data_IF_941786365556
#
_entry.id   IF_941786365556
#
_cell.length_a   1.000
_cell.length_b   1.000
_cell.length_c   1.000
_cell.angle_alpha   90.00
_cell.angle_beta   90.00
_cell.angle_gamma   90.00
#
_symmetry.space_group_name_H-M   'P 1'
#
loop_
_entity.id
_entity.type
_entity.pdbx_description
1 polymer ?
#
# COMPACT_ATOMS: atom_id res chain seq x y z
N UNK A 1 -8.06 32.12 -5.59
CA UNK A 1 -7.07 31.10 -4.32
C UNK A 1 -6.42 29.99 -5.43
N UNK A 2 -5.74 29.96 -6.56
CA UNK A 2 -4.54 29.77 -7.27
C UNK A 2 -3.02 30.90 -7.06
N UNK A 3 -3.55 32.00 -7.01
CA UNK A 3 -2.63 32.91 -6.79
C UNK A 3 -1.50 33.03 -5.27
N UNK A 4 -1.94 32.35 -4.54
CA UNK A 4 -1.82 32.20 -2.62
C UNK A 4 -1.60 30.76 -2.25
N UNK A 5 -1.99 29.83 -3.05
CA UNK A 5 -1.96 28.62 -2.71
C UNK A 5 -0.14 28.01 -2.99
N UNK A 6 0.17 27.64 -1.47
CA UNK A 6 1.72 27.14 -1.53
C UNK A 6 1.54 25.37 -1.17
N UNK A 7 0.94 25.05 -0.93
CA UNK A 7 0.76 23.78 -0.68
C UNK A 7 -0.95 22.58 -0.71
N UNK A 8 -0.91 21.95 -1.58
CA UNK A 8 -2.08 21.37 -1.83
C UNK A 8 -2.26 19.86 -1.91
N UNK A 9 -2.87 18.81 -0.83
CA UNK A 9 -3.44 17.97 -0.73
C UNK A 9 -4.83 17.09 -0.98
N UNK A 10 -5.08 16.55 -1.78
CA UNK A 10 -6.36 16.28 -2.62
C UNK A 10 -6.38 14.93 -2.68
N UNK A 11 -8.00 13.89 -2.50
CA UNK A 11 -8.29 12.94 -2.57
C UNK A 11 -8.66 13.04 -4.61
N UNK A 12 -7.75 12.15 -5.02
CA UNK A 12 -8.26 11.79 -6.47
C UNK A 12 -8.82 11.76 -7.04
N UNK A 13 -10.07 11.25 -6.91
CA UNK A 13 -11.72 10.70 -6.89
C UNK A 13 -12.23 12.34 -6.85
N UNK A 14 -11.51 12.90 -6.22
CA UNK A 14 -12.55 14.49 -6.20
C UNK A 14 -11.38 15.51 -6.74
N UNK A 15 -10.81 15.20 -6.67
CA UNK A 15 -9.14 16.37 -7.32
C UNK A 15 -10.27 17.33 -9.00
N UNK A 16 -10.17 18.15 -9.14
CA UNK A 16 -10.12 18.56 -10.30
C UNK A 16 -9.50 18.66 -11.36
N UNK A 17 -8.62 17.70 -12.08
CA UNK A 17 -7.04 17.53 -12.53
C UNK A 17 -7.16 18.38 -13.68
N UNK A 18 -7.99 17.95 -14.13
CA UNK A 18 -8.33 19.25 -15.58
C UNK A 18 -8.17 20.05 -15.67
N UNK A 19 -8.89 20.90 -14.46
CA UNK A 19 -9.19 22.44 -14.21
C UNK A 19 -7.54 22.59 -13.60
N UNK A 20 -7.43 22.04 -12.72
CA UNK A 20 -6.07 22.45 -12.23
C UNK A 20 -4.52 22.39 -13.49
N UNK A 21 -4.67 21.94 -14.12
CA UNK A 21 -3.67 21.85 -15.35
C UNK A 21 -4.06 23.12 -16.44
N UNK A 22 -5.24 23.56 -16.20
CA UNK A 22 -5.39 24.83 -17.22
C UNK A 22 -5.27 26.23 -16.27
N UNK A 23 -5.13 25.68 -15.19
CA UNK A 23 -4.64 26.84 -13.82
C UNK A 23 -3.10 27.50 -13.87
N UNK A 24 -3.31 28.78 -13.68
CA UNK A 24 -1.53 29.44 -13.20
C UNK A 24 -1.23 28.94 -11.88
N UNK A 25 -0.17 28.53 -11.40
CA UNK A 25 -0.47 28.36 -9.55
C UNK A 25 0.98 29.29 -9.73
N UNK A 26 1.16 30.06 -9.43
CA UNK A 26 3.04 30.69 -9.45
C UNK A 26 3.19 30.59 -8.27
N UNK A 27 2.85 30.06 -7.29
CA UNK A 27 3.39 30.04 -5.52
C UNK A 27 3.38 28.73 -5.34
N UNK A 28 2.79 27.34 -5.87
CA UNK A 28 2.54 26.19 -5.63
C UNK A 28 3.63 25.46 -5.36
N UNK A 29 3.87 25.27 -3.98
CA UNK A 29 5.53 24.59 -4.06
C UNK A 29 5.22 23.21 -3.98
N UNK A 30 4.07 22.06 -3.60
CA UNK A 30 3.76 21.31 -2.88
C UNK A 30 2.38 20.69 -3.82
N UNK A 31 2.54 19.26 -4.38
CA UNK A 31 1.15 18.66 -4.48
C UNK A 31 1.12 17.44 -4.46
N UNK A 32 -0.23 17.00 -3.67
CA UNK A 32 0.12 15.94 -3.20
C UNK A 32 -1.45 15.42 -3.75
N UNK A 33 -1.74 14.04 -4.73
CA UNK A 33 -3.10 13.46 -4.91
C UNK A 33 -2.63 11.99 -4.73
N UNK A 34 -3.79 11.32 -3.62
CA UNK A 34 -3.83 10.23 -3.48
C UNK A 34 -5.05 9.89 -3.38
N UNK A 35 -5.24 8.61 -3.14
CA UNK A 35 -6.88 7.82 -3.42
C UNK A 35 -6.34 6.80 -4.24
N UNK A 36 -7.49 6.87 -5.42
CA UNK A 36 -7.98 5.69 -6.36
C UNK A 36 -8.52 6.57 -7.84
N UNK A 37 -7.91 6.01 -8.65
CA UNK A 37 -8.66 6.33 -9.78
C UNK A 37 -9.83 5.37 -9.88
N UNK A 38 -11.50 5.69 -10.53
CA UNK A 38 -12.10 5.57 -10.68
C UNK A 38 -12.60 5.20 -12.18
N UNK A 39 -13.53 4.37 -12.60
CA UNK A 39 -13.42 4.68 -13.87
C UNK A 39 -14.20 5.64 -14.71
N UNK A 40 -13.60 6.03 -16.09
CA UNK A 40 -14.19 7.17 -16.13
C UNK A 40 -13.24 8.47 -15.98
N UNK A 41 -12.36 8.38 -15.18
CA UNK A 41 -11.49 8.91 -14.52
C UNK A 41 -10.33 9.96 -16.09
N UNK A 42 -10.44 10.80 -15.91
CA UNK A 42 -9.57 11.33 -17.44
C UNK A 42 -7.76 11.09 -16.83
N UNK A 43 -7.04 10.17 -18.19
CA UNK A 43 -6.29 10.16 -17.67
C UNK A 43 -5.02 11.34 -17.66
N UNK A 44 -4.43 11.35 -16.32
CA UNK A 44 -3.53 12.83 -15.92
C UNK A 44 -1.98 12.27 -16.32
N UNK A 45 -1.84 13.67 -17.77
CA UNK A 45 -0.33 13.69 -17.71
C UNK A 45 -0.02 14.56 -17.07
N UNK A 46 1.06 14.16 -16.28
CA UNK A 46 1.61 14.37 -15.16
C UNK A 46 2.37 16.12 -15.93
N UNK A 47 3.08 15.29 -16.42
CA UNK A 47 3.54 16.34 -17.60
C UNK A 47 3.08 17.80 -17.78
N UNK A 48 1.47 17.55 -18.36
CA UNK A 48 0.05 18.73 -18.32
C UNK A 48 -0.07 19.50 -17.02
N UNK A 49 0.29 18.70 -16.01
CA UNK A 49 -0.66 18.92 -14.73
C UNK A 49 0.69 19.75 -14.15
N UNK A 50 1.48 19.78 -14.25
CA UNK A 50 2.76 20.58 -13.44
C UNK A 50 3.03 21.78 -14.25
N UNK A 51 2.63 22.07 -15.85
CA UNK A 51 2.96 22.84 -16.49
C UNK A 51 2.53 24.48 -16.09
N UNK A 52 1.58 24.24 -15.43
CA UNK A 52 0.99 25.75 -14.43
C UNK A 52 1.92 26.04 -13.43
N UNK A 53 2.77 25.58 -12.76
CA UNK A 53 3.26 25.52 -11.17
C UNK A 53 4.99 25.27 -11.26
N UNK A 54 5.35 26.52 -11.55
CA UNK A 54 6.83 26.98 -11.69
C UNK A 54 7.63 26.98 -10.80
N UNK A 55 7.20 27.12 -9.65
CA UNK A 55 7.53 27.28 -7.89
C UNK A 55 7.45 25.85 -7.60
N UNK A 56 7.11 24.77 -8.05
CA UNK A 56 6.74 22.86 -7.98
C UNK A 56 8.08 22.74 -7.15
N UNK A 57 8.01 22.30 -5.96
CA UNK A 57 9.20 21.56 -5.52
C UNK A 57 8.77 19.87 -4.89
N UNK A 58 7.79 20.12 -4.73
CA UNK A 58 7.13 18.60 -3.93
C UNK A 58 6.05 17.78 -4.85
N UNK A 59 6.24 17.14 -5.45
CA UNK A 59 4.92 16.02 -6.12
C UNK A 59 4.77 14.61 -6.07
N UNK A 60 3.51 14.40 -5.07
CA UNK A 60 3.18 13.14 -4.60
C UNK A 60 1.90 12.86 -5.91
N UNK A 61 2.22 11.58 -6.10
CA UNK A 61 1.25 10.93 -7.06
C UNK A 61 0.75 9.51 -6.59
N UNK A 62 0.26 9.23 -5.42
CA UNK A 62 -0.14 7.90 -5.25
C UNK A 62 -1.50 7.55 -5.53
N UNK A 63 -1.93 7.33 -6.83
CA UNK A 63 -2.97 6.94 -7.48
C UNK A 63 -3.32 5.57 -7.44
N UNK A 64 -3.79 4.68 -7.22
CA UNK A 64 -4.19 3.26 -7.44
C UNK A 64 -5.12 3.40 -8.62
N UNK A 65 -4.29 2.69 -9.22
CA UNK A 65 -4.97 2.00 -10.69
C UNK A 65 -6.08 1.12 -10.79
N UNK A 66 -6.98 1.55 -11.59
CA UNK A 66 -8.01 0.42 -12.07
C UNK A 66 -7.45 -0.27 -12.93
N UNK A 67 -8.64 -1.94 -12.71
CA UNK A 67 -7.96 -2.74 -13.35
C UNK A 67 -8.74 -2.51 -14.87
N UNK A 68 -9.49 -1.92 -15.31
CA UNK A 68 -9.87 -1.24 -16.34
C UNK A 68 -9.21 -0.54 -17.58
N UNK A 69 -8.24 -0.26 -17.16
CA UNK A 69 -7.14 0.86 -17.27
C UNK A 69 -6.12 0.32 -18.43
N UNK A 70 -5.71 -0.67 -18.39
CA UNK A 70 -4.54 -1.57 -19.23
C UNK A 70 -4.80 -1.53 -20.83
N UNK A 71 -6.09 -1.04 -20.97
CA UNK A 71 -6.35 -1.73 -22.88
C UNK A 71 -6.02 0.01 -23.34
N UNK A 72 -5.98 0.91 -23.04
CA UNK A 72 -5.63 2.00 -23.83
C UNK A 72 -4.40 2.40 -24.25
N UNK A 73 -3.73 2.23 -25.38
CA UNK A 73 -2.78 2.66 -26.11
C UNK A 73 -2.24 3.79 -25.86
N UNK A 74 -0.94 3.48 -25.61
CA UNK A 74 0.11 4.73 -25.59
C UNK A 74 -0.29 5.86 -26.90
N UNK A 75 -0.44 7.21 -26.88
CA UNK A 75 -0.26 8.14 -28.30
C UNK A 75 -0.34 9.45 -27.19
N UNK A 76 0.79 9.59 -26.80
CA UNK A 76 0.98 11.22 -26.84
C UNK A 76 1.84 11.90 -27.13
N UNK A 77 2.36 11.98 -28.59
CA UNK A 77 3.22 12.79 -29.26
C UNK A 77 3.10 14.10 -28.57
N UNK A 78 3.32 14.60 -27.51
CA UNK A 78 3.69 15.71 -26.74
C UNK A 78 5.02 16.04 -26.67
N UNK A 79 5.13 17.16 -27.66
CA UNK A 79 6.87 17.68 -27.73
C UNK A 79 7.18 18.51 -26.55
N UNK A 80 8.57 17.96 -26.31
CA UNK A 80 8.94 18.15 -24.84
C UNK A 80 8.68 19.36 -24.27
N UNK A 81 7.97 20.00 -23.53
CA UNK A 81 8.08 21.20 -23.17
C UNK A 81 9.17 21.76 -22.55
N UNK A 82 9.56 23.01 -22.83
CA UNK A 82 10.97 23.41 -22.91
C UNK A 82 11.57 23.78 -21.16
N UNK A 83 10.15 23.35 -20.19
CA UNK A 83 9.85 23.83 -18.79
C UNK A 83 11.47 23.17 -18.31
N UNK A 84 12.13 23.44 -17.41
CA UNK A 84 12.58 22.60 -16.35
C UNK A 84 12.21 22.88 -15.03
N UNK A 85 11.49 21.77 -14.51
CA UNK A 85 11.13 22.07 -13.08
C UNK A 85 12.32 21.68 -11.89
N UNK A 86 12.45 22.33 -11.08
CA UNK A 86 13.47 22.53 -10.01
C UNK A 86 12.78 21.65 -8.67
N UNK A 87 12.05 20.23 -9.12
CA UNK A 87 12.09 19.51 -8.07
C UNK A 87 12.76 19.52 -7.07
N UNK A 88 12.31 18.96 -5.80
CA UNK A 88 13.09 18.33 -4.75
C UNK A 88 12.83 16.97 -4.26
N UNK A 89 11.22 17.12 -4.28
CA UNK A 89 10.85 15.38 -4.25
C UNK A 89 9.59 15.11 -4.86
N UNK A 90 9.96 13.55 -5.74
CA UNK A 90 9.06 13.45 -6.48
C UNK A 90 9.07 11.91 -6.14
N UNK A 91 7.32 11.58 -5.68
CA UNK A 91 6.87 10.01 -5.73
C UNK A 91 5.90 9.91 -6.75
N UNK A 92 6.16 8.98 -7.24
CA UNK A 92 5.02 8.57 -8.06
C UNK A 92 4.70 6.50 -8.00
N UNK A 93 3.33 6.91 -8.12
CA UNK A 93 2.61 5.33 -7.98
C UNK A 93 2.56 4.73 -9.16
N UNK A 94 2.91 3.62 -9.74
CA UNK A 94 2.69 3.16 -10.96
C UNK A 94 3.13 4.04 -12.01
N UNK A 95 4.38 4.42 -11.93
CA UNK A 95 4.75 5.39 -12.90
C UNK A 95 5.05 4.82 -14.38
N UNK A 96 4.41 5.60 -15.39
CA UNK A 96 4.91 5.36 -16.53
C UNK A 96 6.27 5.32 -17.09
N UNK A 97 6.48 5.08 -17.81
CA UNK A 97 8.88 4.89 -18.36
C UNK A 97 8.52 5.87 -19.31
N UNK A 98 7.32 6.29 -19.90
CA UNK A 98 7.48 7.04 -21.06
C UNK A 98 6.60 8.53 -20.90
N UNK A 99 6.23 8.86 -19.85
CA UNK A 99 5.92 10.06 -18.80
C UNK A 99 6.72 11.08 -19.64
N UNK A 100 6.90 12.14 -19.87
CA UNK A 100 7.44 13.33 -20.28
C UNK A 100 7.68 14.26 -19.06
N UNK A 101 7.05 13.62 -18.13
CA UNK A 101 7.63 14.06 -16.40
C UNK A 101 8.87 14.27 -15.82
N UNK A 102 9.53 12.96 -16.18
CA UNK A 102 11.00 12.74 -16.48
C UNK A 102 12.24 13.15 -16.94
N UNK A 103 11.26 13.93 -17.97
CA UNK A 103 12.77 14.91 -18.95
C UNK A 103 12.60 16.40 -19.08
N UNK A 104 11.19 16.38 -17.79
CA UNK A 104 11.33 18.25 -17.46
C UNK A 104 11.97 17.99 -16.00
N UNK A 105 12.87 17.17 -15.05
CA UNK A 105 13.05 17.41 -13.95
C UNK A 105 14.46 17.88 -14.03
N UNK A 106 15.12 18.75 -13.33
CA UNK A 106 15.96 19.40 -13.47
C UNK A 106 17.08 18.56 -12.36
N UNK A 107 18.42 19.25 -12.49
CA UNK A 107 19.09 18.44 -10.85
C UNK A 107 19.07 18.49 -10.12
N UNK A 108 18.16 19.15 -9.35
CA UNK A 108 17.94 19.92 -7.84
C UNK A 108 17.15 18.43 -6.88
N UNK A 109 16.71 17.30 -7.70
CA UNK A 109 15.92 16.38 -6.74
C UNK A 109 17.08 15.73 -5.90
N UNK A 110 16.59 15.34 -4.75
CA UNK A 110 17.07 14.42 -4.00
C UNK A 110 16.04 13.99 -2.88
N UNK A 111 15.00 13.25 -3.19
CA UNK A 111 13.91 12.56 -2.46
C UNK A 111 13.35 11.85 -4.10
N UNK A 112 13.21 11.01 -4.47
CA UNK A 112 12.86 9.81 -5.56
C UNK A 112 11.80 8.74 -5.36
N UNK A 113 11.14 8.14 -5.26
CA UNK A 113 10.36 7.41 -5.28
C UNK A 113 9.35 7.14 -6.23
N UNK A 114 9.69 5.60 -6.61
CA UNK A 114 8.68 4.93 -8.05
C UNK A 114 8.45 4.04 -6.99
N UNK A 115 6.59 3.90 -7.16
CA UNK A 115 6.31 2.66 -5.93
C UNK A 115 5.12 2.12 -6.23
N UNK A 116 4.58 1.75 -5.84
CA UNK A 116 3.11 0.84 -5.12
C UNK A 116 2.54 1.97 -4.37
N UNK A 117 1.19 1.77 -5.06
CA UNK A 117 0.46 2.14 -4.09
C UNK A 117 -1.40 1.33 -3.95
N UNK A 118 -2.11 1.13 -3.39
CA UNK A 118 -1.44 0.20 -1.99
C UNK A 118 -0.32 -0.43 -2.06
N UNK A 119 0.85 -0.84 -1.16
CA UNK A 119 1.86 -1.77 -1.13
C UNK A 119 1.07 -2.84 -1.84
N UNK A 120 2.15 -3.98 -2.59
CA UNK A 120 1.67 -4.95 -3.40
C UNK A 120 1.86 -5.96 -2.36
N UNK A 121 2.47 -6.29 -1.44
CA UNK A 121 2.28 -6.76 -0.44
C UNK A 121 1.12 -7.04 0.42
N UNK A 122 0.44 -5.88 0.69
CA UNK A 122 -1.06 -5.88 0.71
C UNK A 122 -1.95 -6.62 0.80
N UNK A 123 -1.73 -6.91 -0.57
CA UNK A 123 -2.47 -8.38 -1.46
C UNK A 123 -2.35 -9.43 -1.41
N UNK A 124 -1.08 -9.38 -0.55
CA UNK A 124 -0.52 -11.13 -0.22
C UNK A 124 -1.14 -11.18 1.22
N UNK A 125 -2.21 -10.19 1.61
CA UNK A 125 -2.66 -10.33 3.12
C UNK A 125 -4.18 -10.57 2.75
N UNK A 126 -4.87 -10.02 1.45
CA UNK A 126 -6.40 -9.74 1.69
C UNK A 126 -6.75 -10.18 -0.21
N UNK A 127 -6.50 -11.38 -0.24
CA UNK A 127 -6.57 -11.91 -1.34
C UNK A 127 -7.89 -11.36 -1.82
N UNK A 128 -9.08 -11.52 -1.32
CA UNK A 128 -10.44 -10.97 -1.20
C UNK A 128 -10.85 -9.76 -1.81
N UNK A 129 -9.94 -8.44 -1.63
CA UNK A 129 -9.63 -7.32 -2.07
C UNK A 129 -8.49 -6.98 -3.16
N UNK A 130 -8.70 -7.93 -4.41
CA UNK A 130 -7.71 -8.05 -5.64
C UNK A 130 -8.63 -7.18 -6.71
N UNK A 131 -9.22 -6.32 -6.04
CA UNK A 131 -10.07 -5.57 -7.10
C UNK A 131 -8.79 -4.50 -8.45
N UNK A 132 -7.86 -4.69 -7.53
CA UNK A 132 -7.13 -2.86 -8.36
C UNK A 132 -6.08 -3.77 -9.15
N UNK A 133 -5.79 -3.61 -10.40
CA UNK A 133 -4.68 -3.93 -10.78
C UNK A 133 -3.52 -3.51 -10.31
N UNK A 134 -2.15 -3.80 -9.91
CA UNK A 134 -0.78 -3.81 -9.72
C UNK A 134 0.06 -3.60 -10.75
N UNK A 135 0.30 -3.20 -11.82
CA UNK A 135 1.38 -3.15 -12.39
C UNK A 135 2.35 -2.71 -11.77
N UNK A 136 3.42 -3.50 -11.42
CA UNK A 136 4.81 -3.35 -11.06
C UNK A 136 5.63 -2.84 -12.38
N UNK A 137 6.23 -2.23 -12.06
CA UNK A 137 7.36 -1.80 -12.64
C UNK A 137 8.00 -3.21 -13.04
N UNK A 138 8.81 -3.72 -14.21
CA UNK A 138 9.73 -4.46 -14.54
C UNK A 138 11.27 -3.62 -14.01
N UNK A 139 12.53 -4.09 -13.54
CA UNK A 139 13.63 -3.42 -13.68
C UNK A 139 14.09 -2.84 -14.75
N UNK A 140 13.83 -3.24 -16.03
CA UNK A 140 14.48 -2.67 -17.16
C UNK A 140 13.90 -1.16 -17.66
N UNK A 141 12.13 -1.21 -16.57
CA UNK A 141 11.51 0.10 -16.89
C UNK A 141 11.47 0.62 -15.90
N UNK A 142 12.11 0.65 -14.50
CA UNK A 142 13.04 1.54 -13.65
C UNK A 142 14.12 2.20 -14.69
N UNK A 143 15.24 1.59 -14.40
CA UNK A 143 16.33 1.35 -14.94
C UNK A 143 15.98 2.73 -16.41
N UNK A 144 14.67 2.75 -17.14
CA UNK A 144 14.44 3.39 -18.60
C UNK A 144 13.85 4.68 -17.62
N UNK A 145 13.20 5.03 -16.64
CA UNK A 145 13.07 6.12 -16.08
C UNK A 145 14.55 6.86 -15.45
N UNK A 146 15.54 6.04 -14.54
CA UNK A 146 15.95 6.54 -13.93
C UNK A 146 17.17 7.30 -15.13
N UNK A 147 17.55 6.59 -16.11
CA UNK A 147 18.46 7.45 -16.91
C UNK A 147 18.28 8.31 -17.88
N UNK A 148 17.13 8.57 -17.61
CA UNK A 148 15.45 10.21 -18.04
C UNK A 148 16.40 11.31 -17.33
N UNK A 149 17.07 10.88 -16.07
CA UNK A 149 16.83 11.99 -14.73
C UNK A 149 18.25 12.33 -14.71
N UNK A 150 18.61 13.40 -13.89
CA UNK A 150 19.91 13.92 -13.56
C UNK A 150 19.23 13.63 -11.55
N UNK A 151 20.52 12.73 -11.45
CA UNK A 151 20.19 11.81 -10.01
C UNK A 151 21.35 12.59 -9.46
N UNK A 152 22.23 13.07 -9.98
CA UNK A 152 23.69 13.34 -9.13
C UNK A 152 23.35 14.00 -7.74
N UNK A 153 22.13 14.61 -7.37
CA UNK A 153 22.17 15.43 -6.16
C UNK A 153 21.11 14.34 -5.41
N UNK A 154 20.52 13.14 -5.74
CA UNK A 154 19.84 12.31 -4.85
C UNK A 154 20.03 11.68 -3.75
N UNK A 155 19.47 11.85 -3.20
CA UNK A 155 19.65 11.40 -1.12
C UNK A 155 19.20 10.22 -0.85
N UNK A 156 17.69 10.52 -1.39
CA UNK A 156 16.65 9.33 -1.16
C UNK A 156 16.55 8.41 -2.26
N UNK A 157 16.38 7.20 -2.19
CA UNK A 157 15.26 6.40 -3.31
C UNK A 157 15.06 5.42 -2.83
N UNK A 158 13.53 5.24 -3.20
CA UNK A 158 12.68 4.05 -3.39
C UNK A 158 12.36 3.71 -4.48
N UNK A 159 12.65 2.52 -4.69
CA UNK A 159 12.31 1.37 -5.75
C UNK A 159 11.43 0.10 -5.58
N UNK A 160 10.03 0.40 -6.21
CA UNK A 160 9.03 -0.57 -6.26
C UNK A 160 9.16 -1.74 -7.63
N UNK A 161 9.71 -3.19 -7.43
CA UNK A 161 10.06 -3.47 -8.90
C UNK A 161 9.72 -4.64 -8.85
N UNK A 162 9.81 -5.61 -9.94
CA UNK A 162 9.53 -7.15 -10.84
C UNK A 162 11.06 -6.87 -11.10
N UNK A 163 11.73 -8.05 -10.50
CA UNK A 163 12.88 -8.45 -11.41
C UNK A 163 12.82 -9.03 -12.74
N UNK A 164 13.67 -8.41 -13.53
CA UNK A 164 14.00 -9.07 -14.98
C UNK A 164 15.40 -9.10 -15.56
N UNK A 165 15.97 -9.68 -16.75
CA UNK A 165 16.80 -9.50 -16.77
C UNK A 165 17.84 -8.32 -17.10
N UNK A 166 17.46 -7.21 -16.25
CA UNK A 166 18.02 -5.95 -16.19
C UNK A 166 18.17 -5.80 -15.26
N UNK A 167 17.90 -6.62 -13.75
CA UNK A 167 18.09 -5.80 -12.80
C UNK A 167 19.30 -5.87 -12.49
N UNK A 168 20.11 -6.73 -12.50
CA UNK A 168 22.00 -6.32 -12.50
C UNK A 168 22.04 -4.82 -12.80
N UNK A 169 22.16 -5.07 -14.45
CA UNK A 169 22.11 -3.37 -15.35
C UNK A 169 21.76 -2.42 -14.31
N UNK A 170 20.58 -2.34 -13.30
CA UNK A 170 19.78 -1.31 -12.81
C UNK A 170 20.49 -1.07 -11.50
N UNK A 171 21.01 -1.90 -10.60
CA UNK A 171 21.40 -2.01 -9.62
C UNK A 171 23.15 -1.78 -9.76
N UNK A 172 23.84 -1.87 -10.63
CA UNK A 172 25.15 -1.26 -11.07
C UNK A 172 25.18 0.06 -11.69
N UNK A 173 24.02 0.73 -12.52
CA UNK A 173 23.91 2.19 -12.78
C UNK A 173 23.30 3.10 -11.11
N UNK A 174 22.81 2.32 -10.02
CA UNK A 174 22.51 3.24 -8.90
C UNK A 174 23.74 3.21 -8.49
N UNK A 175 25.06 2.00 -8.28
CA UNK A 175 26.02 2.34 -7.79
C UNK A 175 27.50 3.15 -8.87
N UNK A 176 27.22 3.64 -10.02
CA UNK A 176 27.93 4.46 -10.80
C UNK A 176 27.06 5.69 -11.07
N UNK A 177 26.47 5.60 -10.87
CA UNK A 177 25.29 7.25 -11.46
C UNK A 177 24.56 8.08 -10.56
N UNK A 178 24.78 7.43 -9.42
CA UNK A 178 23.93 8.23 -7.89
C UNK A 178 24.88 8.64 -6.93
N UNK A 179 25.62 9.00 -6.66
CA UNK A 179 26.96 9.31 -5.99
C UNK A 179 26.44 9.49 -4.27
N UNK A 180 25.83 10.26 -4.42
CA UNK A 180 25.11 11.34 -3.41
C UNK A 180 24.15 10.18 -2.42
N UNK A 181 23.67 8.82 -3.00
CA UNK A 181 22.68 8.11 -2.13
C UNK A 181 22.81 8.42 -0.94
N UNK A 182 22.11 8.67 0.01
CA UNK A 182 22.10 8.14 1.11
C UNK A 182 21.26 7.25 2.19
N UNK A 183 20.29 6.86 1.65
CA UNK A 183 19.15 6.20 1.95
C UNK A 183 18.93 5.43 0.56
N UNK A 184 18.43 4.18 1.01
CA UNK A 184 18.09 3.29 -1.07
C UNK A 184 16.89 1.95 0.03
N UNK A 185 15.95 2.41 -0.44
CA UNK A 185 14.75 1.36 -0.01
C UNK A 185 14.37 0.64 -1.73
N UNK A 186 14.32 -1.01 -1.51
CA UNK A 186 14.34 -1.40 -2.44
C UNK A 186 12.94 -2.59 -2.20
N UNK A 187 12.12 -2.58 -3.09
CA UNK A 187 10.96 -3.68 -2.88
C UNK A 187 10.99 -4.49 -4.60
N UNK A 188 11.65 -5.49 -4.06
CA UNK A 188 12.16 -6.49 -5.20
C UNK A 188 10.92 -7.49 -5.09
N UNK A 189 10.24 -7.54 -6.37
CA UNK A 189 9.23 -8.78 -6.36
C UNK A 189 9.54 -9.60 -7.56
N UNK A 190 9.37 -11.14 -7.34
CA UNK A 190 9.46 -11.99 -8.48
C UNK A 190 8.69 -12.46 -9.64
N UNK A 191 9.23 -12.50 -10.62
CA UNK A 191 8.64 -13.04 -11.78
C UNK A 191 8.01 -14.55 -11.67
N UNK A 192 6.72 -14.73 -11.47
CA UNK A 192 6.54 -16.15 -11.72
C UNK A 192 6.94 -17.60 -12.48
N UNK A 193 7.92 -18.47 -11.74
CA UNK A 193 8.72 -19.56 -11.93
C UNK A 193 9.74 -19.05 -12.01
N UNK A 194 10.53 -17.60 -11.53
CA UNK A 194 11.89 -17.51 -11.13
C UNK A 194 13.15 -18.62 -10.55
N UNK A 195 14.00 -18.10 -10.35
CA UNK A 195 14.77 -18.66 -9.11
C UNK A 195 15.08 -18.18 -7.86
N UNK A 196 15.73 -19.05 -7.21
CA UNK A 196 15.83 -18.11 -5.63
C UNK A 196 16.72 -16.50 -6.02
N UNK A 197 16.34 -15.72 -4.46
CA UNK A 197 16.73 -14.34 -4.47
C UNK A 197 17.91 -14.38 -4.62
N UNK A 198 19.04 -13.55 -5.30
CA UNK A 198 20.23 -13.75 -5.04
C UNK A 198 20.82 -12.44 -4.69
N UNK A 199 20.36 -12.54 -3.09
CA UNK A 199 20.48 -11.45 -2.37
C UNK A 199 22.03 -11.52 -1.90
N UNK A 200 23.12 -12.05 -2.01
CA UNK A 200 24.85 -12.09 -2.25
C UNK A 200 25.04 -11.18 -3.14
N UNK A 201 24.68 -11.57 -4.29
CA UNK A 201 24.90 -10.55 -5.59
C UNK A 201 24.42 -9.29 -5.50
N UNK A 202 23.18 -8.79 -4.86
CA UNK A 202 22.66 -7.67 -4.51
C UNK A 202 23.36 -7.28 -3.71
N UNK A 203 23.56 -7.49 -2.47
CA UNK A 203 24.83 -6.55 -1.37
C UNK A 203 26.11 -6.32 -1.98
N UNK A 204 26.63 -7.47 -2.69
CA UNK A 204 28.14 -7.24 -3.23
C UNK A 204 28.10 -6.06 -4.25
N UNK A 205 26.71 -5.65 -5.40
CA UNK A 205 26.98 -4.68 -6.17
C UNK A 205 26.46 -3.55 -5.48
N UNK A 206 25.60 -3.53 -4.27
CA UNK A 206 25.22 -2.32 -3.54
C UNK A 206 26.38 -1.97 -2.54
N UNK A 207 27.73 -2.28 -2.45
CA UNK A 207 28.84 -2.33 -2.10
C UNK A 207 29.32 -1.16 -2.43
N UNK A 208 29.28 -0.36 -3.85
CA UNK A 208 29.95 0.72 -4.63
C UNK A 208 29.22 1.79 -4.65
N UNK A 209 27.81 1.83 -3.51
CA UNK A 209 27.11 3.08 -3.19
C UNK A 209 28.17 3.65 -2.03
N UNK A 210 28.61 4.38 -1.75
CA UNK A 210 30.14 4.70 -0.84
C UNK A 210 29.29 5.77 0.07
N UNK A 211 28.34 6.42 -0.43
CA UNK A 211 27.49 7.18 0.59
C UNK A 211 26.08 6.92 1.32
N UNK A 212 26.18 5.67 0.86
CA UNK A 212 25.12 5.23 1.48
C UNK A 212 24.90 4.85 3.08
N UNK A 213 23.98 5.57 3.93
CA UNK A 213 23.67 5.36 5.42
C UNK A 213 23.10 4.19 5.51
N UNK A 214 21.82 4.24 4.78
CA UNK A 214 20.34 2.97 5.23
C UNK A 214 20.20 2.08 4.14
N UNK A 215 19.98 1.03 4.38
CA UNK A 215 19.24 0.24 3.68
C UNK A 215 18.04 -0.59 3.66
N UNK A 216 17.15 -0.44 2.84
CA UNK A 216 15.72 -1.36 3.45
C UNK A 216 15.49 -2.19 2.22
N UNK A 217 15.51 -3.59 2.57
CA UNK A 217 15.48 -4.54 1.50
C UNK A 217 13.78 -5.33 1.35
N UNK A 218 12.59 -5.40 0.93
CA UNK A 218 12.33 -6.17 0.30
C UNK A 218 12.24 -7.01 -0.34
N UNK A 219 13.19 -8.25 -0.43
CA UNK A 219 13.44 -9.09 -1.53
C UNK A 219 12.52 -10.47 -1.44
N UNK A 220 11.38 -10.90 -1.07
CA UNK A 220 10.07 -11.23 -1.46
C UNK A 220 10.49 -12.25 -1.36
N UNK A 221 10.90 -13.26 -0.29
CA UNK A 221 11.56 -14.40 -0.23
C UNK A 221 10.08 -15.61 -0.58
N UNK A 222 9.88 -16.26 -1.64
CA UNK A 222 9.19 -17.67 -1.49
C UNK A 222 9.00 -18.66 -0.25
N UNK A 223 10.26 -18.32 0.12
CA UNK A 223 10.57 -19.55 1.41
C UNK A 223 10.27 -18.74 3.18
N UNK A 224 8.99 -17.35 2.65
CA UNK A 224 8.35 -16.97 3.66
C UNK A 224 7.73 -18.07 4.29
N UNK A 225 7.37 -18.45 5.72
CA UNK A 225 6.44 -19.12 6.04
C UNK A 225 4.81 -18.76 5.46
N UNK A 226 4.82 -18.33 4.40
CA UNK A 226 3.53 -18.35 3.92
C UNK A 226 3.16 -16.80 4.80
N UNK A 227 2.26 -15.50 4.36
CA UNK A 227 1.64 -15.09 5.17
C UNK A 227 0.71 -15.26 5.34
N UNK A 228 0.24 -15.18 7.07
CA UNK A 228 -0.87 -15.98 7.93
C UNK A 228 -0.18 -17.19 8.52
N UNK A 229 1.60 -17.54 8.50
CA UNK A 229 1.90 -18.76 9.26
C UNK A 229 1.35 -18.71 10.75
N UNK A 230 0.39 -19.33 11.30
CA UNK A 230 -0.18 -19.64 12.07
C UNK A 230 0.50 -21.01 13.16
N UNK A 231 1.84 -21.28 12.33
CA UNK A 231 2.69 -22.57 12.73
C UNK A 231 3.64 -21.98 13.52
N UNK A 232 3.87 -21.61 15.05
CA UNK A 232 5.24 -20.82 15.45
C UNK A 232 6.18 -21.47 15.48
N UNK A 233 6.48 -22.91 14.84
CA UNK A 233 7.88 -23.77 14.26
C UNK A 233 8.11 -23.08 13.33
N UNK A 234 7.37 -23.08 12.15
CA UNK A 234 7.95 -21.90 10.84
C UNK A 234 7.98 -20.38 10.58
N UNK A 235 7.61 -19.64 11.85
CA UNK A 235 7.24 -18.34 12.10
C UNK A 235 9.12 -18.69 12.93
N UNK A 236 9.59 -19.05 13.73
CA UNK A 236 10.78 -19.45 14.48
C UNK A 236 12.08 -19.85 13.56
N UNK A 237 12.14 -20.67 12.35
CA UNK A 237 12.74 -21.19 11.62
C UNK A 237 12.69 -19.79 10.49
N UNK A 238 11.70 -19.30 10.13
CA UNK A 238 12.01 -18.19 9.16
C UNK A 238 12.60 -16.78 9.69
N UNK A 239 12.66 -16.85 10.78
CA UNK A 239 12.88 -15.89 11.44
C UNK A 239 14.34 -15.75 11.85
N UNK A 240 15.06 -17.14 12.12
CA UNK A 240 16.59 -17.53 12.35
C UNK A 240 17.25 -17.78 11.30
N UNK A 241 16.12 -18.03 9.90
CA UNK A 241 16.32 -17.73 8.27
C UNK A 241 16.72 -16.28 8.28
N UNK A 242 16.17 -15.16 8.52
CA UNK A 242 15.96 -13.79 8.18
C UNK A 242 17.46 -13.19 8.70
N UNK A 243 17.56 -13.68 9.86
CA UNK A 243 18.75 -13.47 10.85
C UNK A 243 20.23 -13.70 10.30
N UNK A 244 20.27 -15.07 9.52
CA UNK A 244 21.58 -15.07 8.91
C UNK A 244 21.51 -14.31 7.35
N UNK A 245 20.47 -14.36 6.76
CA UNK A 245 20.49 -13.66 5.87
C UNK A 245 21.10 -11.96 6.02
N UNK A 246 20.59 -11.29 6.84
CA UNK A 246 20.71 -10.28 7.61
C UNK A 246 22.07 -10.20 7.57
N UNK A 247 22.44 -10.89 8.74
CA UNK A 247 24.27 -10.95 8.85
C UNK A 247 25.17 -11.30 7.60
N UNK A 248 24.75 -12.09 6.33
CA UNK A 248 25.45 -12.53 5.71
C UNK A 248 25.29 -11.26 4.54
N UNK A 249 24.19 -9.99 4.24
CA UNK A 249 24.37 -8.99 3.94
C UNK A 249 25.19 -7.98 4.79
N UNK A 250 24.78 -8.01 5.76
CA UNK A 250 26.21 -6.83 6.53
C UNK A 250 27.11 -7.41 6.65
N UNK A 251 27.89 -8.33 6.65
CA UNK A 251 29.48 -9.13 6.27
C UNK A 251 29.55 -8.37 5.10
N UNK A 252 28.78 -9.15 3.76
CA UNK A 252 29.19 -8.58 2.38
C UNK A 252 29.35 -7.10 2.26
N UNK A 253 28.68 -5.82 2.98
CA UNK A 253 28.61 -4.75 2.80
C UNK A 253 29.64 -3.86 3.59
N UNK A 254 30.42 -4.66 4.71
CA UNK A 254 31.56 -4.38 5.38
C UNK A 254 32.39 -3.52 5.05
N UNK A 255 32.66 -3.89 3.86
CA UNK A 255 34.05 -3.34 2.91
C UNK A 255 33.56 -2.89 2.11
N UNK A 256 32.29 -1.78 2.25
CA UNK A 256 31.65 -0.94 0.72
C UNK A 256 31.27 0.46 1.93
N UNK A 257 29.88 0.87 2.18
CA UNK A 257 29.30 2.38 2.48
C UNK A 257 29.38 2.30 4.16
N UNK A 258 29.92 3.14 5.15
CA UNK A 258 30.07 3.40 6.64
C UNK A 258 27.84 3.29 6.97
N UNK A 259 27.87 2.26 6.72
CA UNK A 259 26.07 1.85 7.36
C UNK A 259 26.31 2.37 8.63
N UNK A 260 25.01 2.71 9.48
CA UNK A 260 24.25 3.18 10.51
C UNK A 260 23.30 1.04 10.57
N UNK A 261 22.70 0.93 9.61
CA UNK A 261 22.31 -0.31 10.01
C UNK A 261 21.47 -0.83 8.31
N UNK A 262 21.31 -2.16 8.34
CA UNK A 262 20.22 -2.45 7.00
C UNK A 262 19.20 -2.68 7.22
N UNK A 263 17.70 -2.69 6.77
CA UNK A 263 16.57 -3.24 7.10
C UNK A 263 16.07 -4.34 6.47
N UNK A 264 15.67 -5.37 7.13
CA UNK A 264 14.85 -6.63 5.69
C UNK A 264 13.64 -6.34 6.28
N UNK A 265 12.64 -6.69 5.30
CA UNK A 265 11.36 -6.49 5.68
C UNK A 265 10.97 -7.95 6.06
N UNK A 266 10.41 -7.43 6.94
CA UNK A 266 9.21 -8.93 7.55
C UNK A 266 8.05 -8.83 7.81
N UNK A 267 7.66 -9.73 6.95
CA UNK A 267 6.12 -10.12 7.05
C UNK A 267 5.70 -11.29 8.48
N UNK A 268 4.64 -9.93 9.14
CA UNK A 268 4.25 -10.58 9.97
C UNK A 268 3.00 -11.13 9.69
N UNK A 269 1.90 -11.96 10.69
CA UNK A 269 0.45 -12.07 10.80
C UNK A 269 -0.63 -10.96 9.94
N UNK A 270 -0.07 -9.90 10.97
CA UNK A 270 -1.19 -8.65 10.53
C UNK A 270 -0.67 -7.20 10.22
N UNK A 271 0.52 -7.31 9.99
CA UNK A 271 1.59 -6.24 9.86
C UNK A 271 2.74 -6.61 8.93
N UNK A 272 3.20 -5.89 8.17
CA UNK A 272 4.80 -5.78 7.88
C UNK A 272 5.86 -4.72 8.53
N UNK A 273 6.66 -5.27 9.17
CA UNK A 273 7.84 -4.36 9.47
C UNK A 273 9.40 -4.70 9.01
N UNK A 274 10.06 -3.78 9.15
CA UNK A 274 11.19 -3.32 9.09
C UNK A 274 12.04 -4.25 10.45
N UNK A 275 13.27 -5.43 9.77
CA UNK A 275 14.24 -5.77 10.93
C UNK A 275 15.53 -5.46 10.99
N UNK A 276 16.20 -4.31 11.95
CA UNK A 276 17.10 -3.73 11.80
C UNK A 276 18.22 -4.44 12.30
N UNK A 277 19.83 -4.10 10.98
CA UNK A 277 21.17 -5.42 11.22
C UNK A 277 21.90 -4.49 11.25
N UNK A 278 22.88 -4.11 12.55
CA UNK A 278 23.72 -3.28 13.03
C UNK A 278 24.69 -3.50 13.25
N UNK A 279 25.88 -2.88 12.26
CA UNK A 279 27.43 -3.15 12.34
C UNK A 279 27.96 -3.50 13.22
N UNK A 280 28.99 -4.23 13.68
CA UNK A 280 30.05 -3.74 14.76
C UNK A 280 30.75 -2.77 14.92
N UNK A 281 30.97 -1.54 14.69
CA UNK A 281 31.16 0.00 15.47
C UNK A 281 30.03 0.66 14.69
N UNK A 282 28.80 0.28 15.36
CA UNK A 282 27.71 0.49 15.94
C UNK A 282 27.16 0.71 17.41
N UNK A 283 27.10 1.86 18.43
CA UNK A 283 27.39 2.30 19.88
C UNK A 283 26.99 1.12 21.18
N UNK A 284 25.69 -0.26 20.19
CA UNK A 284 25.23 -0.69 21.08
C UNK A 284 25.91 -2.35 20.52
N UNK A 285 27.12 -2.36 19.19
CA UNK A 285 28.04 -3.55 18.91
C UNK A 285 27.03 -4.13 17.55
N UNK A 286 26.88 -5.50 17.11
CA UNK A 286 26.64 -6.45 16.64
C UNK A 286 25.29 -7.07 16.79
N UNK A 287 24.54 -6.47 16.80
CA UNK A 287 22.80 -6.51 16.94
C UNK A 287 21.81 -6.87 16.10
N UNK A 288 20.86 -7.10 15.99
CA UNK A 288 19.33 -7.47 15.69
C UNK A 288 18.55 -6.68 16.26
N UNK A 289 17.83 -5.68 15.64
CA UNK A 289 16.74 -5.05 16.53
C UNK A 289 15.60 -5.54 15.82
N UNK A 290 14.73 -6.48 16.29
CA UNK A 290 13.61 -6.68 15.94
C UNK A 290 11.96 -5.33 16.53
N UNK A 291 11.85 -4.60 16.38
CA UNK A 291 10.58 -3.85 17.02
C UNK A 291 9.85 -4.25 17.29
N UNK A 292 10.15 -5.00 18.76
CA UNK A 292 8.80 -5.83 19.07
C UNK A 292 8.14 -4.88 20.29
N UNK A 293 8.43 -3.57 20.28
CA UNK A 293 8.14 -2.46 20.86
C UNK A 293 6.19 -2.97 21.43
N UNK A 294 6.18 -2.75 20.10
CA UNK A 294 4.29 -3.03 20.25
C UNK A 294 3.66 -4.28 20.40
N UNK A 295 4.54 -5.32 20.79
CA UNK A 295 4.06 -6.65 21.27
C UNK A 295 4.19 -6.85 22.67
N UNK A 296 5.06 -6.50 23.60
CA UNK A 296 5.11 -7.04 25.20
C UNK A 296 3.78 -6.85 25.49
N UNK A 297 2.78 -6.20 24.96
CA UNK A 297 1.33 -5.91 25.61
C UNK A 297 0.87 -7.51 25.88
N UNK A 298 0.92 -8.17 25.08
CA UNK A 298 0.17 -9.29 24.58
C UNK A 298 0.35 -10.60 25.11
N UNK A 299 1.71 -10.77 25.73
CA UNK A 299 1.38 -12.03 26.67
C UNK A 299 0.71 -11.94 27.86
N UNK A 300 -0.40 -12.82 27.90
CA UNK A 300 -1.26 -12.75 28.96
C UNK A 300 0.16 -14.08 29.91
N UNK A 301 0.55 -13.55 30.95
CA UNK A 301 1.35 -14.44 32.01
C UNK A 301 0.23 -14.79 32.52
N UNK A 302 -0.71 -15.80 32.07
CA UNK A 302 -1.72 -17.12 33.57
C UNK A 302 -1.08 -17.07 34.44
N UNK A 303 -0.78 -16.14 35.31
CA UNK A 303 -0.43 -17.01 36.88
C UNK A 303 -1.36 -15.88 37.36
N UNK A 304 -2.43 -17.01 38.28
CA UNK A 304 -3.64 -15.90 38.74
C UNK A 304 -2.74 -15.46 40.40
N UNK A 305 -3.51 -14.67 40.52
CA UNK A 305 -3.85 -13.81 42.09
C UNK A 305 -4.52 -12.93 42.14
N UNK A 306 -5.63 -12.88 42.81
CA UNK A 306 -6.73 -12.28 43.03
C UNK A 306 -6.69 -10.70 43.92
N UNK A 307 -7.06 -9.97 42.81
CA UNK A 307 -7.45 -8.36 43.61
C UNK A 307 -7.79 -7.53 41.99
N UNK A 308 -8.91 -6.85 42.67
CA UNK A 308 -9.85 -6.51 41.53
C UNK A 308 -9.41 -4.66 41.29
N UNK A 309 -9.48 -4.82 39.82
CA UNK A 309 -10.15 -2.85 39.27
C UNK A 309 -9.60 -3.31 37.87
N UNK A 310 -10.47 -3.11 36.72
CA UNK A 310 -10.16 -3.08 34.99
C UNK A 310 -10.59 -1.40 35.09
N UNK A 311 -8.83 -1.29 34.77
CA UNK A 311 -8.66 0.53 33.69
C UNK A 311 -8.44 -0.84 32.19
N UNK A 312 -9.67 -0.79 31.95
CA UNK A 312 -9.78 -0.73 30.26
C UNK A 312 -10.49 0.37 29.29
N UNK A 313 -8.88 0.80 28.51
CA UNK A 313 -9.65 1.54 27.42
C UNK A 313 -10.48 1.15 26.17
N UNK A 314 -11.58 0.66 26.41
CA UNK A 314 -12.50 0.29 25.24
C UNK A 314 -12.87 1.98 24.31
N UNK A 315 -12.86 1.36 23.07
CA UNK A 315 -13.44 2.60 22.08
C UNK A 315 -15.09 2.50 22.84
N UNK A 316 -15.42 3.39 23.42
CA UNK A 316 -16.85 3.78 23.73
C UNK A 316 -17.30 4.27 22.00
N UNK A 317 -17.87 3.01 21.37
CA UNK A 317 -19.20 4.07 20.52
C UNK A 317 -20.10 4.40 21.30
N UNK A 318 -20.54 5.32 21.44
CA UNK A 318 -22.00 5.73 21.68
C UNK A 318 -23.62 4.57 21.25
N UNK A 319 -24.13 4.17 22.16
CA UNK A 319 -25.39 3.53 21.96
C UNK A 319 -26.50 3.92 20.63
N UNK A 320 -26.62 5.31 20.23
CA UNK A 320 -27.50 4.58 19.42
C UNK A 320 -26.41 4.44 17.85
N UNK A 321 -25.06 4.67 18.05
CA UNK A 321 -24.32 4.11 16.88
C UNK A 321 -24.01 2.55 16.31
N UNK A 322 -24.26 2.37 17.45
CA UNK A 322 -24.53 0.88 17.36
C UNK A 322 -25.67 0.05 17.46
N UNK A 323 -26.91 0.55 17.50
CA UNK A 323 -27.94 0.34 16.48
C UNK A 323 -28.18 0.86 15.20
N UNK A 324 -27.73 1.76 14.50
CA UNK A 324 -27.15 2.22 13.69
C UNK A 324 -26.29 1.40 12.82
N UNK A 325 -25.59 0.79 13.08
CA UNK A 325 -24.57 -0.45 12.56
C UNK A 325 -25.01 -1.70 12.31
N UNK A 326 -25.70 -1.76 13.81
CA UNK A 326 -27.05 -3.11 13.35
C UNK A 326 -28.03 -2.91 12.16
N UNK A 327 -28.91 -1.41 12.68
CA UNK A 327 -29.50 -1.74 11.39
C UNK A 327 -29.15 -1.69 9.79
N UNK A 328 -27.98 -1.28 9.86
CA UNK A 328 -26.95 -1.33 8.14
C UNK A 328 -26.79 -2.34 7.75
N UNK A 329 -25.94 -3.67 8.80
CA UNK A 329 -25.68 -4.88 8.72
C UNK A 329 -27.20 -5.98 8.63
N UNK A 330 -28.31 -5.60 9.60
CA UNK A 330 -29.51 -5.63 9.39
C UNK A 330 -30.38 -5.36 8.01
N UNK A 331 -30.00 -4.54 6.95
CA UNK A 331 -30.59 -4.03 5.88
C UNK A 331 -29.74 -5.03 4.88
N UNK A 332 -28.73 -5.12 4.86
CA UNK A 332 -27.64 -5.56 3.95
C UNK A 332 -27.75 -7.64 4.11
N UNK A 333 -28.36 -8.07 4.65
CA UNK A 333 -28.26 -9.43 5.41
C UNK A 333 -29.89 -9.76 4.82
N UNK A 334 -31.07 -9.14 5.09
CA UNK A 334 -32.39 -9.28 4.10
C UNK A 334 -32.08 -9.20 2.63
N UNK A 335 -31.18 -8.63 2.08
CA UNK A 335 -31.24 -8.49 0.75
C UNK A 335 -30.57 -9.49 -0.31
N UNK A 336 -29.52 -10.18 0.34
CA UNK A 336 -28.51 -11.07 0.35
C UNK A 336 -28.92 -12.37 0.71
N UNK A 337 -29.18 -13.65 -0.08
CA UNK A 337 -29.22 -14.99 0.23
C UNK A 337 -27.65 -15.38 0.48
N UNK A 338 -27.28 -15.62 1.78
CA UNK A 338 -26.30 -15.63 2.33
C UNK A 338 -25.94 -17.58 2.11
N UNK A 339 -25.10 -17.62 1.00
CA UNK A 339 -24.00 -18.56 0.86
C UNK A 339 -22.89 -18.82 1.08
N UNK A 340 -22.51 -19.21 2.24
CA UNK A 340 -21.29 -19.67 2.24
C UNK A 340 -19.98 -20.56 1.75
N UNK A 341 -19.16 -19.77 1.85
CA UNK A 341 -18.05 -20.10 0.68
C UNK A 341 -17.20 -21.11 1.27
N UNK A 342 -16.88 -21.80 0.49
CA UNK A 342 -16.09 -22.72 0.38
C UNK A 342 -14.72 -22.54 0.98
N UNK A 343 -14.01 -22.62 2.06
CA UNK A 343 -12.99 -21.94 2.23
C UNK A 343 -12.46 -21.71 3.21
N UNK A 344 -13.52 -20.58 4.00
CA UNK A 344 -12.73 -20.28 5.28
C UNK A 344 -12.51 -21.32 6.53
N UNK A 345 -11.15 -21.31 7.29
CA UNK A 345 -11.14 -22.09 8.09
C UNK A 345 -11.83 -22.11 9.44
N UNK A 346 -12.35 -20.44 9.90
CA UNK A 346 -13.06 -20.56 11.23
C UNK A 346 -13.77 -19.16 10.27
N UNK A 347 -15.22 -19.41 10.95
CA UNK A 347 -16.38 -18.35 10.71
C UNK A 347 -17.42 -17.96 12.00
N UNK A 348 -17.85 -16.61 11.99
CA UNK A 348 -18.58 -16.72 13.00
C UNK A 348 -20.21 -16.32 11.98
N UNK A 349 -21.27 -16.77 12.60
CA UNK A 349 -22.50 -16.58 12.30
C UNK A 349 -22.98 -15.97 13.36
N UNK A 350 -24.56 -15.13 12.74
CA UNK A 350 -25.66 -14.56 14.10
C UNK A 350 -26.56 -15.23 13.36
N UNK A 351 -27.17 -15.78 14.33
CA UNK A 351 -28.79 -16.44 14.23
C UNK A 351 -29.48 -15.35 14.33
N UNK A 352 -30.62 -15.37 12.79
CA UNK A 352 -31.29 -13.99 12.79
C UNK A 352 -32.32 -14.03 13.67
N UNK A 353 -32.54 -15.54 14.15
CA UNK A 353 -34.50 -15.47 15.23
C UNK A 353 -33.72 -14.89 16.59
N UNK A 354 -32.28 -15.11 17.23
CA UNK A 354 -31.89 -14.96 18.56
C UNK A 354 -31.02 -13.86 18.61
N UNK A 355 -30.40 -13.71 17.42
CA UNK A 355 -29.05 -12.45 17.60
C UNK A 355 -27.86 -13.03 18.06
N UNK A 356 -27.91 -14.18 18.74
CA UNK A 356 -26.54 -14.97 19.39
C UNK A 356 -25.40 -15.16 18.02
N UNK A 357 -24.17 -14.90 18.81
CA UNK A 357 -22.92 -15.11 17.72
C UNK A 357 -22.46 -16.51 18.34
N UNK A 358 -21.98 -17.68 17.10
CA UNK A 358 -21.84 -18.74 17.29
C UNK A 358 -20.83 -18.62 16.15
N UNK A 359 -19.52 -19.48 16.97
CA UNK A 359 -18.31 -20.31 16.10
C UNK A 359 -18.48 -21.16 15.58
N UNK A 360 -17.54 -21.30 14.44
CA UNK A 360 -17.67 -22.57 14.11
C UNK A 360 -16.27 -22.65 13.36
N UNK A 361 -15.87 -24.45 14.37
CA UNK A 361 -14.12 -24.72 13.27
C UNK A 361 -14.31 -25.69 12.10
N UNK A 362 -13.32 -25.93 11.44
CA UNK A 362 -13.21 -26.73 10.35
C UNK A 362 -13.22 -28.35 10.94
N UNK A 363 -14.13 -29.42 10.58
CA UNK A 363 -14.92 -30.29 11.72
C UNK A 363 -16.08 -30.61 12.30
N UNK A 364 -16.57 -30.12 12.28
CA UNK A 364 -18.33 -29.51 12.62
C UNK A 364 -19.13 -30.20 11.59
N UNK A 365 -19.78 -31.54 12.17
CA UNK A 365 -21.09 -31.88 11.23
C UNK A 365 -22.30 -31.15 11.22
N UNK A 366 -22.45 -30.11 10.17
CA UNK A 366 -23.35 -29.39 9.78
C UNK A 366 -24.98 -29.95 9.70
N UNK A 367 -24.58 -31.48 10.03
CA UNK A 367 -26.63 -32.18 9.86
C UNK A 367 -26.54 -32.73 11.33
N UNK A 368 -26.52 -31.86 12.25
CA UNK A 368 -26.40 -32.68 13.79
C UNK A 368 -27.66 -31.76 14.62
N UNK A 369 -28.09 -31.08 14.26
CA UNK A 369 -28.80 -29.63 14.44
C UNK A 369 -30.22 -29.57 14.11
N UNK A 370 -31.30 -30.24 14.16
CA UNK A 370 -32.98 -30.16 13.85
C UNK A 370 -33.46 -29.96 15.51
N UNK A 371 -34.07 -28.79 15.72
CA UNK A 371 -35.17 -28.90 16.42
C UNK A 371 -36.43 -29.81 15.56
N UNK A 372 -36.95 -30.54 16.60
CA UNK A 372 -38.47 -31.19 16.21
C UNK A 372 -39.43 -29.91 16.42
N UNK A 373 -39.96 -29.82 15.22
CA UNK A 373 -41.81 -29.19 15.39
C UNK A 373 -42.53 -29.65 14.38
N UNK A 374 -43.58 -30.62 14.83
CA UNK A 374 -44.37 -31.11 14.13
C UNK A 374 -45.55 -29.83 13.67
N UNK A 375 -46.32 -30.29 12.57
CA UNK A 375 -47.28 -29.62 11.86
C UNK A 375 -47.73 -29.84 10.66
N UNK A 376 -48.71 -31.06 10.31
CA UNK A 376 -49.58 -30.95 9.01
C UNK A 376 -49.62 -30.59 7.56
N UNK A 377 -49.49 -31.75 7.15
CA UNK A 377 -50.08 -31.95 5.75
C UNK A 377 -50.93 -31.17 4.42
N UNK A 378 -50.69 -30.87 3.16
CA UNK A 378 -51.38 -30.62 2.08
C UNK A 378 -51.00 -29.37 1.35
N UNK A 379 -50.51 -29.33 0.14
CA UNK A 379 -50.27 -30.45 -1.15
C UNK A 379 -50.08 -29.61 -2.40
N UNK A 380 -50.00 -30.66 -3.26
CA UNK A 380 -50.48 -30.71 -4.92
C UNK A 380 -48.56 -30.01 -5.60
N UNK A 381 -48.37 -31.13 -6.52
CA UNK A 381 -47.95 -31.31 -7.94
C UNK A 381 -46.81 -30.20 -8.80
N UNK A 382 -46.11 -30.83 -9.25
CA UNK A 382 -45.50 -30.07 -10.07
C UNK A 382 -46.52 -29.90 -11.22
N UNK A 383 -45.77 -28.81 -11.96
CA UNK A 383 -45.97 -28.92 -13.19
C UNK A 383 -44.79 -27.74 -14.07
N UNK A 384 -44.20 -27.51 -15.19
CA UNK A 384 -42.84 -27.34 -15.68
C UNK A 384 -43.07 -26.05 -16.61
N UNK A 385 -41.76 -25.60 -17.09
CA UNK A 385 -41.67 -24.54 -18.17
C UNK A 385 -41.26 -23.16 -17.94
N UNK A 386 -40.50 -22.98 -18.23
CA UNK A 386 -39.67 -21.88 -18.78
C UNK A 386 -39.60 -20.87 -19.59
N UNK A 387 -38.79 -19.51 -18.91
CA UNK A 387 -38.69 -18.45 -20.04
C UNK A 387 -39.12 -17.10 -19.53
N UNK A 388 -38.23 -16.11 -19.53
CA UNK A 388 -37.95 -14.36 -20.29
C UNK A 388 -37.51 -13.68 -19.40
N UNK A 389 -36.78 -13.20 -19.65
CA UNK A 389 -35.65 -12.29 -19.02
C UNK A 389 -37.21 -11.10 -18.77
N UNK A 390 -36.56 -10.02 -17.58
CA UNK A 390 -36.21 -8.73 -17.68
C UNK A 390 -35.46 -8.16 -16.84
N UNK A 391 -34.22 -7.44 -16.94
CA UNK A 391 -33.71 -6.25 -15.67
C UNK A 391 -34.10 -6.33 -14.16
N UNK A 392 -32.70 -6.21 -13.64
CA UNK A 392 -32.34 -6.09 -12.15
C UNK A 392 -30.47 -5.59 -12.59
N UNK A 393 -30.40 -3.90 -12.95
CA UNK A 393 -28.89 -3.44 -13.04
C UNK A 393 -29.44 -2.77 -11.41
N UNK A 394 -29.50 -3.40 -10.25
CA UNK A 394 -29.18 -2.92 -8.51
C UNK A 394 -27.64 -1.92 -8.38
N UNK A 395 -28.02 -0.42 -8.74
CA UNK A 395 -26.99 0.09 -8.52
C UNK A 395 -26.98 -0.54 -6.71
N UNK A 396 -25.68 -0.78 -6.31
CA UNK A 396 -24.82 -0.41 -5.20
C UNK A 396 -24.50 0.51 -4.43
N UNK A 397 -25.76 1.54 -4.01
CA UNK A 397 -24.96 2.50 -3.32
C UNK A 397 -24.18 2.76 -2.14
N UNK A 398 -23.11 2.72 -1.90
CA UNK A 398 -22.25 2.55 -0.88
C UNK A 398 -21.64 4.20 -0.45
N UNK A 399 -21.63 4.54 0.76
CA UNK A 399 -21.18 6.01 1.17
C UNK A 399 -19.92 5.93 1.64
N UNK A 400 -19.24 6.43 0.96
CA UNK A 400 -18.05 6.96 1.19
C UNK A 400 -17.54 8.38 2.24
N UNK A 401 -16.79 8.19 3.05
CA UNK A 401 -16.43 9.09 3.75
C UNK A 401 -14.86 9.66 3.35
N UNK A 402 -14.82 11.17 2.88
CA UNK A 402 -13.87 12.01 2.52
C UNK A 402 -13.48 12.50 3.54
N UNK A 403 -12.10 13.02 3.91
CA UNK A 403 -11.10 13.39 4.87
C UNK A 403 -10.68 14.47 3.83
N UNK A 404 -11.14 15.94 3.92
CA UNK A 404 -10.21 17.22 3.16
C UNK A 404 -9.76 17.93 4.27
N UNK A 405 -8.07 17.92 3.91
CA UNK A 405 -7.64 18.74 4.84
C UNK A 405 -7.09 19.95 3.94
N UNK A 406 -7.80 21.06 4.27
CA UNK A 406 -7.01 22.75 3.87
C UNK A 406 -6.64 23.28 4.64
N UNK A 407 -5.43 23.52 4.29
CA UNK A 407 -4.28 24.26 5.82
C UNK A 407 -4.20 25.76 5.17
N UNK A 408 -4.71 26.82 5.77
CA UNK A 408 -4.33 28.00 5.63
C UNK A 408 -3.71 28.40 6.46
N UNK A 409 -2.72 29.48 6.01
CA UNK A 409 -1.86 30.45 6.82
C UNK A 409 -2.15 31.51 6.30
N UNK A 410 -2.74 32.55 7.56
CA UNK A 410 -3.11 33.71 7.88
C UNK A 410 -1.98 34.69 7.95
N UNK A 411 -2.16 35.49 7.37
CA UNK A 411 -1.13 36.54 8.13
C UNK A 411 -1.06 36.83 9.70
N UNK A 412 0.14 36.85 10.96
CA UNK A 412 -0.23 36.81 12.14
C UNK A 412 -1.27 36.50 12.98
N UNK A 413 -0.79 35.29 13.36
CA UNK A 413 -1.50 34.67 14.78
C UNK A 413 -2.73 34.34 14.72
N UNK A 414 -3.40 33.83 13.93
CA UNK A 414 -4.64 32.57 13.91
C UNK A 414 -4.23 31.83 12.89
N UNK A 415 -4.25 30.58 13.56
CA UNK A 415 -4.27 28.59 12.97
C UNK A 415 -5.80 28.96 12.73
N UNK A 416 -6.09 28.26 11.78
CA UNK A 416 -7.64 27.94 11.82
C UNK A 416 -7.70 26.47 10.95
N UNK A 417 -7.56 25.66 12.02
CA UNK A 417 -8.17 24.28 11.77
C UNK A 417 -9.47 23.81 11.36
N UNK A 418 -10.23 23.77 10.08
CA UNK A 418 -11.23 23.61 9.70
C UNK A 418 -11.16 22.36 9.01
N UNK A 419 -11.91 21.13 9.92
CA UNK A 419 -12.12 20.35 9.19
C UNK A 419 -13.37 19.88 8.61
N UNK A 420 -13.56 19.69 6.92
CA UNK A 420 -14.91 19.24 6.55
C UNK A 420 -15.17 18.14 6.32
N UNK A 421 -16.41 17.39 6.83
CA UNK A 421 -17.39 16.12 5.94
C UNK A 421 -17.70 16.38 5.36
N UNK A 422 -17.76 15.48 3.96
CA UNK A 422 -18.35 15.94 2.81
C UNK A 422 -19.22 14.72 2.47
N UNK A 423 -20.46 14.63 2.91
CA UNK A 423 -21.45 13.42 2.05
C UNK A 423 -21.56 13.49 1.04
N UNK A 424 -21.48 12.67 -0.04
CA UNK A 424 -21.57 12.68 -1.03
C UNK A 424 -22.38 11.40 -1.40
N UNK A 425 -23.68 11.39 -1.77
CA UNK A 425 -24.57 9.79 -2.37
C UNK A 425 -24.22 10.35 -4.38
N UNK A 426 -23.81 9.71 -4.66
CA UNK A 426 -23.57 9.26 -6.35
C UNK A 426 -25.61 8.30 -5.75
N UNK A 427 -25.99 9.06 -7.53
CA UNK A 427 -27.06 8.94 -7.55
C UNK A 427 -27.47 7.54 -8.81
#
# INVERSE_FOLDING_TARGET
MTATAESLTLPFETAPVARMSESHWPHLQALSLYGRAVDDTPRVILSSLVGGMPSLQRLSFNVAASSSSRDRGEQSNSSPSSTVLHLRSLTIAYPNPDDAIFSMIGATLKHLSLRDWPRYYYRLYCPGDAVWDTPILSSSSCLKILRRLNLTRLQDLELVYQADNAEEELLLYLSSEVPSLAHLEIHRYQQSGDSLVPYGRIAEILTGLRSLHTLHLNLNFDETCGLYCYKPHLRDSWRQKLEAIGYEILQIMQNGPELAFIALLHHRQVNSQWVEFYPSWHAKGLHVDWDDAGLRGFHSDHSMEHSAEPSAMFLLMAPHMLNDFCAGMKACATRNNIRAFPGAPHGYYIDEQTGELFDFSVGDDVGAARPKLQAARRGLKQAPRNAINAANAKSTVIPYLYNMQIEFRLPQNLELNVKYFIFGIDA
#
